data_IF_769381051198
#
_entry.id   IF_769381051198
#
_cell.length_a   1.000
_cell.length_b   1.000
_cell.length_c   1.000
_cell.angle_alpha   90.00
_cell.angle_beta   90.00
_cell.angle_gamma   90.00
#
_symmetry.space_group_name_H-M   'P 1'
#
loop_
_entity.id
_entity.type
_entity.pdbx_description
1 polymer ?
2 non-polymer ?
3 non-polymer ?
4 non-polymer ?
5 water ?
#
# COMPACT_ATOMS: atom_id res chain seq x y z
N UNK A 13 -14.08 -21.77 23.76
CA UNK A 13 -15.40 -21.34 24.22
C UNK A 13 -15.32 -20.93 25.69
N UNK A 14 -16.13 -19.94 26.07
CA UNK A 14 -16.04 -19.37 27.41
C UNK A 14 -17.45 -18.99 27.86
N UNK A 15 -17.64 -18.92 29.18
CA UNK A 15 -18.91 -18.51 29.73
C UNK A 15 -19.37 -17.21 29.11
N UNK A 16 -20.67 -17.12 28.80
CA UNK A 16 -21.22 -15.96 28.17
C UNK A 16 -21.13 -15.95 26.65
N UNK A 17 -20.30 -16.81 26.07
CA UNK A 17 -20.30 -16.97 24.63
C UNK A 17 -21.58 -17.67 24.15
N UNK A 18 -22.00 -17.31 22.95
CA UNK A 18 -23.19 -17.87 22.33
C UNK A 18 -22.77 -18.62 21.07
N UNK A 19 -23.10 -19.90 21.00
CA UNK A 19 -22.93 -20.69 19.79
C UNK A 19 -24.15 -20.52 18.90
N UNK A 20 -23.93 -20.28 17.61
CA UNK A 20 -24.98 -20.12 16.61
C UNK A 20 -24.49 -20.82 15.37
N UNK A 21 -25.06 -21.98 15.07
CA UNK A 21 -24.45 -22.85 14.08
C UNK A 21 -23.07 -23.28 14.53
N UNK A 22 -22.09 -23.19 13.63
CA UNK A 22 -20.72 -23.49 14.02
C UNK A 22 -19.92 -22.22 14.33
N UNK A 23 -20.60 -21.09 14.53
CA UNK A 23 -19.97 -19.83 14.87
C UNK A 23 -20.16 -19.51 16.35
N UNK A 24 -19.29 -18.63 16.86
CA UNK A 24 -19.36 -18.21 18.25
C UNK A 24 -19.40 -16.68 18.29
N UNK A 25 -20.26 -16.16 19.17
CA UNK A 25 -20.44 -14.73 19.35
C UNK A 25 -20.25 -14.37 20.80
N UNK A 26 -19.53 -13.28 21.05
CA UNK A 26 -19.25 -12.82 22.41
C UNK A 26 -19.51 -11.32 22.48
N UNK A 27 -20.37 -10.89 23.41
CA UNK A 27 -20.59 -9.45 23.57
C UNK A 27 -19.42 -8.84 24.33
N UNK A 28 -18.83 -7.79 23.73
CA UNK A 28 -17.70 -7.10 24.32
C UNK A 28 -18.07 -5.79 24.98
N UNK A 29 -19.16 -5.18 24.54
CA UNK A 29 -19.66 -3.91 25.05
C UNK A 29 -21.12 -3.84 24.70
N UNK A 30 -21.86 -2.87 25.26
CA UNK A 30 -23.31 -2.79 24.95
C UNK A 30 -23.65 -2.89 23.46
N UNK A 31 -22.82 -2.33 22.59
CA UNK A 31 -23.11 -2.32 21.15
C UNK A 31 -22.00 -2.95 20.30
N UNK A 32 -21.19 -3.82 20.87
CA UNK A 32 -20.08 -4.44 20.17
C UNK A 32 -20.02 -5.92 20.51
N UNK A 33 -19.88 -6.75 19.47
CA UNK A 33 -19.71 -8.17 19.60
C UNK A 33 -18.52 -8.67 18.77
N UNK A 34 -17.90 -9.74 19.25
CA UNK A 34 -16.88 -10.45 18.50
C UNK A 34 -17.54 -11.64 17.82
N UNK A 35 -17.29 -11.83 16.52
CA UNK A 35 -17.68 -13.04 15.82
C UNK A 35 -16.45 -13.92 15.60
N UNK A 36 -16.66 -15.22 15.79
CA UNK A 36 -15.60 -16.20 15.65
C UNK A 36 -16.07 -17.33 14.75
N UNK A 37 -15.27 -17.66 13.74
CA UNK A 37 -15.53 -18.76 12.84
C UNK A 37 -14.28 -19.62 12.78
N UNK A 38 -14.43 -20.86 12.35
CA UNK A 38 -13.37 -21.85 12.45
C UNK A 38 -13.16 -22.54 11.12
N UNK A 39 -11.91 -22.81 10.80
CA UNK A 39 -11.57 -23.60 9.62
C UNK A 39 -10.61 -24.70 10.02
N UNK A 40 -10.88 -25.91 9.55
CA UNK A 40 -9.99 -27.03 9.82
C UNK A 40 -8.77 -26.95 8.91
N UNK A 41 -7.60 -27.09 9.51
CA UNK A 41 -6.36 -27.13 8.73
C UNK A 41 -5.58 -28.41 9.00
N UNK A 44 -3.44 -29.86 12.11
CA UNK A 44 -3.41 -28.50 12.66
C UNK A 44 -4.66 -28.27 13.50
N UNK A 45 -5.76 -28.89 13.09
CA UNK A 45 -7.01 -28.78 13.83
C UNK A 45 -7.80 -27.55 13.43
N UNK A 46 -8.74 -27.18 14.30
CA UNK A 46 -9.55 -26.01 14.06
C UNK A 46 -8.78 -24.73 14.36
N UNK A 47 -8.81 -23.80 13.43
CA UNK A 47 -8.18 -22.49 13.61
C UNK A 47 -9.27 -21.44 13.66
N UNK A 48 -9.28 -20.65 14.74
CA UNK A 48 -10.25 -19.58 14.89
C UNK A 48 -9.83 -18.31 14.18
N UNK A 49 -10.83 -17.59 13.69
CA UNK A 49 -10.65 -16.22 13.22
C UNK A 49 -11.77 -15.33 13.77
N UNK A 50 -11.40 -14.19 14.30
CA UNK A 50 -12.31 -13.26 14.94
C UNK A 50 -12.49 -11.99 14.13
N UNK A 51 -13.73 -11.48 14.11
CA UNK A 51 -14.03 -10.15 13.63
C UNK A 51 -14.99 -9.44 14.57
N UNK A 52 -15.61 -8.32 14.15
CA UNK A 52 -16.46 -7.53 15.03
C UNK A 52 -17.79 -7.18 14.36
N UNK A 53 -18.80 -6.99 15.21
CA UNK A 53 -20.11 -6.50 14.85
C UNK A 53 -20.39 -5.30 15.74
N UNK A 54 -20.86 -4.20 15.15
CA UNK A 54 -21.11 -2.97 15.90
C UNK A 54 -22.51 -2.48 15.59
N UNK A 55 -23.30 -2.23 16.64
CA UNK A 55 -24.59 -1.60 16.51
C UNK A 55 -24.40 -0.09 16.65
N UNK A 56 -24.82 0.65 15.62
CA UNK A 56 -24.66 2.09 15.55
C UNK A 56 -26.03 2.71 15.25
N UNK A 57 -26.78 3.05 16.29
CA UNK A 57 -28.12 3.56 16.09
C UNK A 57 -28.99 2.50 15.46
N UNK A 58 -29.55 2.80 14.30
CA UNK A 58 -30.48 1.91 13.64
C UNK A 58 -29.83 1.03 12.60
N UNK A 59 -28.53 0.80 12.73
CA UNK A 59 -27.85 -0.01 11.73
C UNK A 59 -26.69 -0.76 12.36
N UNK A 60 -26.22 -1.75 11.63
CA UNK A 60 -25.14 -2.61 12.09
C UNK A 60 -23.99 -2.50 11.10
N UNK A 61 -22.78 -2.50 11.64
CA UNK A 61 -21.52 -2.45 10.88
C UNK A 61 -20.72 -3.71 11.18
N UNK A 62 -20.08 -4.28 10.15
CA UNK A 62 -19.30 -5.49 10.34
C UNK A 62 -17.84 -5.24 10.01
N UNK A 63 -16.96 -5.78 10.84
CA UNK A 63 -15.53 -5.81 10.53
C UNK A 63 -15.13 -7.27 10.29
N UNK A 64 -14.70 -7.56 9.07
CA UNK A 64 -14.21 -8.84 8.56
C UNK A 64 -15.32 -9.88 8.32
N UNK A 65 -15.16 -10.65 7.25
CA UNK A 65 -16.00 -11.81 7.01
C UNK A 65 -15.53 -12.95 7.91
N UNK A 66 -16.23 -14.08 7.81
CA UNK A 66 -15.77 -15.36 8.32
C UNK A 66 -14.90 -16.02 7.24
N UNK A 67 -14.37 -17.21 7.52
CA UNK A 67 -13.54 -17.87 6.52
C UNK A 67 -14.29 -18.16 5.22
N UNK A 68 -15.60 -18.45 5.31
CA UNK A 68 -16.34 -18.88 4.13
C UNK A 68 -17.63 -18.09 3.94
N UNK A 69 -18.17 -18.18 2.71
CA UNK A 69 -19.47 -17.58 2.43
C UNK A 69 -20.58 -18.14 3.33
N UNK A 70 -20.66 -19.46 3.46
CA UNK A 70 -21.72 -20.03 4.30
C UNK A 70 -21.62 -19.52 5.74
N UNK A 71 -20.40 -19.46 6.27
CA UNK A 71 -20.22 -18.95 7.63
C UNK A 71 -20.61 -17.48 7.73
N UNK A 72 -20.28 -16.69 6.69
CA UNK A 72 -20.59 -15.26 6.72
C UNK A 72 -22.09 -15.05 6.64
N UNK A 73 -22.77 -15.89 5.88
CA UNK A 73 -24.24 -15.88 5.86
C UNK A 73 -24.81 -16.11 7.25
N UNK A 74 -24.20 -16.99 8.04
CA UNK A 74 -24.66 -17.20 9.41
C UNK A 74 -24.40 -15.99 10.31
N UNK A 75 -23.29 -15.23 10.09
CA UNK A 75 -23.13 -13.96 10.80
C UNK A 75 -24.37 -13.10 10.56
N UNK A 76 -24.80 -12.98 9.30
CA UNK A 76 -25.96 -12.15 8.96
C UNK A 76 -27.23 -12.68 9.61
N UNK A 77 -27.34 -14.00 9.69
CA UNK A 77 -28.50 -14.59 10.34
C UNK A 77 -28.49 -14.31 11.85
N UNK A 78 -27.31 -14.40 12.49
CA UNK A 78 -27.22 -14.07 13.90
C UNK A 78 -27.57 -12.62 14.14
N UNK A 79 -27.09 -11.71 13.28
CA UNK A 79 -27.44 -10.31 13.44
C UNK A 79 -28.95 -10.11 13.37
N UNK A 80 -29.61 -10.76 12.40
CA UNK A 80 -31.05 -10.62 12.23
C UNK A 80 -31.78 -11.03 13.51
N UNK A 81 -31.33 -12.12 14.12
CA UNK A 81 -31.97 -12.64 15.31
C UNK A 81 -31.68 -11.84 16.56
N UNK A 82 -30.41 -11.50 16.79
CA UNK A 82 -30.08 -10.90 18.08
C UNK A 82 -30.17 -9.38 18.05
N UNK A 83 -29.98 -8.74 16.90
CA UNK A 83 -30.02 -7.28 16.82
C UNK A 83 -31.20 -6.78 16.00
N UNK A 84 -31.49 -7.45 14.88
CA UNK A 84 -32.64 -7.13 14.04
C UNK A 84 -32.59 -5.69 13.54
N UNK A 85 -31.40 -5.28 13.10
CA UNK A 85 -31.20 -4.03 12.38
C UNK A 85 -30.47 -4.33 11.08
N UNK A 86 -30.71 -3.55 10.05
CA UNK A 86 -30.03 -3.78 8.77
C UNK A 86 -28.54 -3.54 8.88
N UNK A 87 -27.79 -4.34 8.14
CA UNK A 87 -26.34 -4.17 8.05
C UNK A 87 -26.03 -3.12 6.97
N UNK A 88 -25.42 -2.01 7.38
CA UNK A 88 -25.17 -0.89 6.48
C UNK A 88 -23.90 -1.09 5.67
N UNK A 89 -22.87 -1.67 6.29
CA UNK A 89 -21.61 -1.84 5.59
C UNK A 89 -20.74 -2.85 6.33
N UNK A 90 -19.74 -3.34 5.61
CA UNK A 90 -18.69 -4.17 6.19
C UNK A 90 -17.35 -3.67 5.68
N UNK A 91 -16.35 -3.72 6.56
CA UNK A 91 -14.97 -3.40 6.20
C UNK A 91 -14.10 -4.61 6.53
N UNK A 92 -13.18 -4.94 5.62
CA UNK A 92 -12.35 -6.11 5.74
C UNK A 92 -10.89 -5.65 5.75
N UNK A 93 -10.07 -6.32 6.53
CA UNK A 93 -8.83 -5.71 6.97
C UNK A 93 -7.56 -6.23 6.29
N UNK A 94 -7.63 -7.26 5.46
CA UNK A 94 -6.64 -7.54 4.42
C UNK A 94 -7.13 -8.70 3.54
N UNK A 95 -6.40 -8.94 2.45
CA UNK A 95 -6.86 -9.90 1.44
C UNK A 95 -6.33 -11.31 1.73
N UNK A 96 -6.76 -11.88 2.84
CA UNK A 96 -6.58 -13.29 3.14
C UNK A 96 -7.95 -13.90 3.42
N UNK A 97 -7.98 -15.23 3.39
CA UNK A 97 -9.25 -15.95 3.41
C UNK A 97 -10.03 -15.69 4.70
N UNK A 98 -9.33 -15.56 5.83
CA UNK A 98 -10.06 -15.39 7.08
C UNK A 98 -10.78 -14.07 7.15
N UNK A 99 -10.36 -13.09 6.37
CA UNK A 99 -10.93 -11.76 6.45
C UNK A 99 -11.84 -11.44 5.29
N UNK A 100 -11.60 -12.06 4.13
CA UNK A 100 -12.34 -11.77 2.91
C UNK A 100 -12.96 -13.00 2.28
N UNK A 101 -12.84 -14.17 2.91
CA UNK A 101 -13.35 -15.39 2.32
C UNK A 101 -14.85 -15.40 2.10
N UNK A 102 -15.58 -14.56 2.83
CA UNK A 102 -17.04 -14.57 2.77
C UNK A 102 -17.66 -13.38 2.06
N UNK A 103 -16.91 -12.73 1.18
CA UNK A 103 -17.40 -11.51 0.53
C UNK A 103 -18.70 -11.76 -0.25
N UNK A 104 -18.79 -12.90 -0.94
CA UNK A 104 -20.00 -13.16 -1.72
C UNK A 104 -21.26 -13.14 -0.88
N UNK A 105 -21.20 -13.61 0.37
CA UNK A 105 -22.40 -13.60 1.21
C UNK A 105 -22.87 -12.18 1.47
N UNK A 106 -21.91 -11.28 1.66
CA UNK A 106 -22.26 -9.87 1.85
C UNK A 106 -22.83 -9.27 0.57
N UNK A 107 -22.18 -9.53 -0.56
CA UNK A 107 -22.65 -8.95 -1.82
C UNK A 107 -24.01 -9.53 -2.24
N UNK A 108 -24.22 -10.82 -1.98
CA UNK A 108 -25.54 -11.38 -2.26
C UNK A 108 -26.65 -10.70 -1.46
N UNK A 109 -26.34 -10.24 -0.25
CA UNK A 109 -27.30 -9.60 0.64
C UNK A 109 -27.39 -8.09 0.42
N UNK A 110 -26.67 -7.57 -0.56
CA UNK A 110 -26.72 -6.16 -0.87
C UNK A 110 -25.98 -5.25 0.06
N UNK A 111 -24.99 -5.78 0.78
CA UNK A 111 -24.26 -5.00 1.78
C UNK A 111 -23.06 -4.36 1.11
N UNK A 112 -22.92 -3.04 1.33
CA UNK A 112 -21.76 -2.31 0.81
C UNK A 112 -20.50 -2.74 1.54
N UNK A 113 -19.45 -3.05 0.79
CA UNK A 113 -18.22 -3.57 1.36
C UNK A 113 -17.06 -2.66 1.02
N UNK A 114 -16.13 -2.56 1.98
CA UNK A 114 -14.99 -1.64 1.93
C UNK A 114 -13.72 -2.39 2.28
N UNK A 115 -12.62 -2.05 1.59
CA UNK A 115 -11.30 -2.55 1.94
C UNK A 115 -10.24 -1.54 1.51
N UNK A 116 -9.05 -1.68 2.08
CA UNK A 116 -7.86 -0.99 1.53
C UNK A 116 -7.83 -1.18 0.01
N UNK A 117 -7.63 -0.08 -0.72
CA UNK A 117 -7.49 -0.22 -2.16
C UNK A 117 -6.50 -1.32 -2.53
N UNK A 118 -5.37 -1.39 -1.83
CA UNK A 118 -4.39 -2.43 -2.11
C UNK A 118 -4.97 -3.82 -1.86
N UNK A 119 -5.81 -3.96 -0.83
CA UNK A 119 -6.48 -5.25 -0.63
C UNK A 119 -7.32 -5.62 -1.84
N UNK A 120 -8.05 -4.66 -2.42
CA UNK A 120 -8.87 -4.94 -3.57
C UNK A 120 -8.00 -5.22 -4.79
N UNK A 121 -6.87 -4.55 -4.91
CA UNK A 121 -5.96 -4.82 -6.02
C UNK A 121 -5.34 -6.20 -5.91
N UNK A 122 -5.02 -6.64 -4.70
CA UNK A 122 -4.45 -7.95 -4.51
C UNK A 122 -5.51 -9.07 -4.52
N UNK A 123 -6.76 -8.75 -4.30
CA UNK A 123 -7.77 -9.80 -4.08
C UNK A 123 -7.78 -10.85 -5.17
N UNK A 124 -7.81 -10.51 -6.45
CA UNK A 124 -7.82 -11.58 -7.47
C UNK A 124 -6.64 -12.53 -7.34
N UNK A 125 -5.43 -12.00 -7.15
CA UNK A 125 -4.28 -12.87 -6.98
C UNK A 125 -4.41 -13.78 -5.76
N UNK A 126 -5.08 -13.29 -4.72
CA UNK A 126 -5.26 -14.04 -3.48
C UNK A 126 -6.48 -14.95 -3.52
N UNK A 127 -7.17 -15.04 -4.64
CA UNK A 127 -8.34 -15.88 -4.72
C UNK A 127 -9.54 -15.35 -3.99
N UNK A 128 -9.58 -14.03 -3.77
CA UNK A 128 -10.66 -13.37 -3.05
C UNK A 128 -11.48 -12.50 -3.99
N UNK A 129 -12.72 -12.30 -3.62
CA UNK A 129 -13.61 -11.34 -4.26
C UNK A 129 -13.29 -9.97 -3.68
N UNK A 130 -13.02 -9.00 -4.55
CA UNK A 130 -12.73 -7.68 -4.06
C UNK A 130 -13.98 -7.04 -3.44
N UNK A 131 -13.73 -6.15 -2.50
CA UNK A 131 -14.81 -5.35 -1.95
C UNK A 131 -15.29 -4.36 -3.01
N UNK A 132 -16.48 -3.79 -2.78
CA UNK A 132 -17.04 -2.87 -3.74
C UNK A 132 -16.31 -1.54 -3.75
N UNK A 133 -15.87 -1.09 -2.58
CA UNK A 133 -15.26 0.23 -2.42
C UNK A 133 -13.88 0.16 -1.80
N UNK A 134 -13.09 1.20 -2.09
CA UNK A 134 -11.69 1.24 -1.70
C UNK A 134 -11.41 2.39 -0.75
N UNK A 135 -10.75 2.06 0.35
CA UNK A 135 -10.24 3.05 1.27
C UNK A 135 -8.83 3.48 0.87
N UNK A 136 -8.54 4.78 1.04
CA UNK A 136 -7.20 5.32 0.90
C UNK A 136 -6.81 6.03 2.20
N UNK A 137 -5.51 6.29 2.34
CA UNK A 137 -4.96 6.68 3.62
C UNK A 137 -3.99 7.84 3.47
N UNK A 138 -3.94 8.66 4.50
CA UNK A 138 -2.97 9.75 4.54
C UNK A 138 -1.60 9.20 4.95
N UNK A 139 -0.58 10.05 4.79
CA UNK A 139 0.78 9.63 5.12
C UNK A 139 0.96 9.31 6.60
N UNK A 140 0.07 9.81 7.46
CA UNK A 140 0.14 9.47 8.87
C UNK A 140 -0.66 8.23 9.22
N UNK A 141 -1.24 7.57 8.23
CA UNK A 141 -1.94 6.31 8.39
C UNK A 141 -3.45 6.43 8.50
N UNK A 142 -3.98 7.62 8.78
CA UNK A 142 -5.41 7.74 9.00
C UNK A 142 -6.17 7.69 7.68
N UNK A 143 -7.34 7.03 7.70
CA UNK A 143 -8.14 6.93 6.49
C UNK A 143 -8.52 8.32 6.01
N UNK A 144 -8.55 8.48 4.69
CA UNK A 144 -9.08 9.69 4.07
C UNK A 144 -10.58 9.69 4.24
N UNK A 145 -11.17 10.63 4.98
CA UNK A 145 -12.58 10.49 5.35
C UNK A 145 -13.50 10.31 4.16
N UNK A 146 -13.17 10.91 3.02
CA UNK A 146 -14.03 10.78 1.85
C UNK A 146 -14.18 9.35 1.38
N UNK A 147 -13.22 8.49 1.69
CA UNK A 147 -13.25 7.10 1.25
C UNK A 147 -13.92 6.19 2.27
N UNK A 148 -14.33 6.73 3.41
CA UNK A 148 -14.94 5.97 4.50
C UNK A 148 -16.31 6.56 4.82
N UNK A 149 -17.23 6.55 3.87
CA UNK A 149 -18.51 7.26 4.06
C UNK A 149 -19.39 6.57 5.10
N UNK A 150 -19.87 7.37 6.04
CA UNK A 150 -20.84 6.91 7.04
C UNK A 150 -20.33 5.72 7.83
N UNK A 151 -19.03 5.77 8.17
CA UNK A 151 -18.43 4.71 8.98
C UNK A 151 -18.77 4.85 10.45
N UNK A 152 -19.44 5.93 10.86
CA UNK A 152 -19.91 6.05 12.22
C UNK A 152 -18.77 5.91 13.20
N UNK A 153 -18.91 4.98 14.15
CA UNK A 153 -17.85 4.81 15.16
C UNK A 153 -16.61 4.09 14.66
N UNK A 154 -16.60 3.56 13.44
CA UNK A 154 -15.43 2.83 12.95
C UNK A 154 -14.38 3.84 12.51
N UNK A 155 -13.24 3.81 13.17
CA UNK A 155 -12.10 4.68 12.90
C UNK A 155 -10.96 3.86 12.27
N UNK A 156 -10.78 3.98 10.96
CA UNK A 156 -9.88 3.07 10.25
C UNK A 156 -8.47 3.67 10.14
N UNK A 157 -7.45 2.87 10.43
CA UNK A 157 -6.06 3.31 10.48
C UNK A 157 -5.19 2.27 9.78
N UNK A 158 -4.36 2.74 8.86
CA UNK A 158 -3.39 1.89 8.20
C UNK A 158 -2.04 2.05 8.90
N UNK A 159 -1.54 1.05 9.64
CA UNK A 159 -0.35 1.28 10.48
C UNK A 159 0.98 1.16 9.74
N UNK A 160 0.96 0.74 8.49
CA UNK A 160 2.18 0.41 7.76
C UNK A 160 2.23 -1.07 7.54
N UNK A 161 3.14 -1.53 6.69
CA UNK A 161 3.22 -2.96 6.37
C UNK A 161 3.66 -3.77 7.58
N UNK A 162 3.08 -4.95 7.72
CA UNK A 162 3.47 -5.81 8.81
C UNK A 162 3.11 -7.25 8.54
N UNK A 163 1.97 -7.69 9.06
CA UNK A 163 1.43 -8.99 8.72
C UNK A 163 1.34 -9.13 7.20
N UNK A 164 0.81 -8.09 6.53
CA UNK A 164 0.82 -7.98 5.09
C UNK A 164 1.08 -6.51 4.77
N UNK A 165 1.29 -6.22 3.48
CA UNK A 165 1.47 -4.82 3.14
C UNK A 165 0.16 -4.04 3.14
N UNK A 166 -1.00 -4.73 3.14
CA UNK A 166 -2.28 -4.06 3.02
C UNK A 166 -3.05 -4.02 4.33
N UNK A 167 -2.50 -4.60 5.40
CA UNK A 167 -3.31 -4.76 6.62
C UNK A 167 -3.78 -3.43 7.17
N UNK A 168 -5.06 -3.38 7.59
CA UNK A 168 -5.59 -2.18 8.24
C UNK A 168 -6.18 -2.56 9.60
N UNK A 169 -6.43 -1.54 10.40
CA UNK A 169 -6.88 -1.68 11.79
C UNK A 169 -8.05 -0.73 12.02
N UNK A 170 -8.84 -0.98 13.06
CA UNK A 170 -10.10 -0.27 13.25
C UNK A 170 -10.29 -0.04 14.74
N UNK A 171 -10.49 1.22 15.13
CA UNK A 171 -10.89 1.54 16.49
C UNK A 171 -12.40 1.73 16.52
N UNK A 172 -13.01 1.47 17.67
CA UNK A 172 -14.46 1.64 17.84
C UNK A 172 -14.67 2.83 18.76
N UNK A 173 -15.04 3.95 18.14
CA UNK A 173 -15.22 5.20 18.87
C UNK A 173 -16.29 5.05 19.92
N UNK A 174 -16.11 5.73 21.04
CA UNK A 174 -17.07 5.60 22.11
C UNK A 174 -16.94 4.35 22.94
N UNK A 175 -15.90 3.57 22.70
CA UNK A 175 -15.60 2.39 23.49
C UNK A 175 -14.09 2.35 23.74
N UNK A 176 -13.67 1.36 24.53
CA UNK A 176 -12.27 1.13 24.80
C UNK A 176 -11.66 0.08 23.89
N UNK A 177 -12.28 -0.20 22.74
CA UNK A 177 -11.92 -1.34 21.92
C UNK A 177 -11.19 -0.85 20.68
N UNK A 178 -10.12 -1.56 20.30
CA UNK A 178 -9.47 -1.38 19.01
C UNK A 178 -9.15 -2.76 18.44
N UNK A 179 -9.30 -2.89 17.12
CA UNK A 179 -9.16 -4.16 16.42
C UNK A 179 -7.86 -4.15 15.63
N UNK A 180 -6.95 -5.03 15.99
CA UNK A 180 -5.67 -5.13 15.32
C UNK A 180 -5.61 -6.14 14.22
N UNK A 181 -6.68 -6.90 13.99
CA UNK A 181 -6.67 -7.88 12.93
C UNK A 181 -5.58 -8.88 13.14
N UNK A 182 -4.99 -9.33 12.03
CA UNK A 182 -3.93 -10.32 12.13
C UNK A 182 -2.56 -9.70 12.40
N UNK A 183 -2.48 -8.36 12.53
CA UNK A 183 -1.23 -7.70 12.85
C UNK A 183 -0.79 -7.96 14.28
N UNK A 184 -1.73 -7.96 15.21
CA UNK A 184 -1.43 -8.05 16.61
C UNK A 184 -1.74 -9.47 17.08
N UNK A 185 -0.84 -10.06 17.86
CA UNK A 185 -1.05 -11.31 18.55
C UNK A 185 -1.05 -11.07 20.05
N UNK A 186 -1.63 -12.01 20.81
CA UNK A 186 -1.81 -11.70 22.22
C UNK A 186 -0.48 -11.87 22.97
N UNK A 187 -0.50 -11.49 24.23
CA UNK A 187 0.75 -11.37 24.96
C UNK A 187 1.32 -12.72 25.37
N UNK A 188 0.56 -13.81 25.18
CA UNK A 188 1.09 -15.15 25.37
C UNK A 188 1.61 -15.78 24.08
N UNK A 189 1.56 -15.07 22.96
CA UNK A 189 1.95 -15.68 21.69
C UNK A 189 3.43 -16.00 21.75
N UNK A 190 3.81 -17.11 21.11
CA UNK A 190 5.22 -17.49 21.03
C UNK A 190 5.86 -17.04 19.74
N UNK A 191 5.07 -16.80 18.69
CA UNK A 191 5.57 -16.34 17.40
C UNK A 191 4.50 -15.47 16.76
N UNK A 192 4.89 -14.79 15.68
CA UNK A 192 3.97 -13.98 14.93
C UNK A 192 3.25 -14.81 13.88
N UNK A 195 4.11 -15.69 8.45
CA UNK A 195 4.84 -14.53 7.94
C UNK A 195 5.16 -14.63 6.45
N UNK A 196 4.37 -15.40 5.72
CA UNK A 196 4.64 -15.60 4.30
C UNK A 196 4.54 -14.32 3.49
N UNK A 197 3.54 -13.49 3.79
CA UNK A 197 3.31 -12.24 3.09
C UNK A 197 3.80 -11.05 3.89
N UNK A 198 4.61 -11.27 4.92
CA UNK A 198 4.86 -10.24 5.90
C UNK A 198 6.06 -9.39 5.52
N UNK A 199 6.02 -8.13 6.00
CA UNK A 199 7.13 -7.19 5.89
C UNK A 199 7.85 -7.21 7.23
N UNK A 200 8.87 -8.06 7.33
CA UNK A 200 9.60 -8.24 8.59
C UNK A 200 10.41 -7.00 8.94
N UNK A 201 10.75 -6.15 7.96
CA UNK A 201 11.54 -4.96 8.27
C UNK A 201 10.71 -3.94 9.02
N UNK A 202 9.47 -3.72 8.58
CA UNK A 202 8.62 -2.66 9.10
C UNK A 202 7.59 -3.13 10.12
N UNK A 203 7.49 -4.42 10.37
CA UNK A 203 6.43 -4.96 11.22
C UNK A 203 6.41 -4.27 12.59
N UNK A 204 7.58 -4.16 13.23
CA UNK A 204 7.61 -3.65 14.59
C UNK A 204 7.07 -2.23 14.66
N UNK A 205 7.50 -1.37 13.73
CA UNK A 205 7.05 0.01 13.70
C UNK A 205 5.57 0.09 13.42
N UNK A 206 5.08 -0.79 12.54
CA UNK A 206 3.64 -0.82 12.27
C UNK A 206 2.84 -1.24 13.49
N UNK A 207 3.32 -2.23 14.24
CA UNK A 207 2.63 -2.60 15.48
C UNK A 207 2.59 -1.43 16.45
N UNK A 208 3.72 -0.73 16.63
CA UNK A 208 3.73 0.41 17.54
C UNK A 208 2.84 1.53 17.04
N UNK A 209 2.74 1.71 15.71
CA UNK A 209 1.91 2.78 15.19
C UNK A 209 0.42 2.55 15.49
N UNK A 210 -0.01 1.29 15.43
CA UNK A 210 -1.36 0.94 15.83
C UNK A 210 -1.64 1.37 17.26
N UNK A 211 -0.71 1.07 18.18
CA UNK A 211 -0.89 1.48 19.56
C UNK A 211 -0.95 2.98 19.73
N UNK A 212 -0.13 3.71 18.97
CA UNK A 212 -0.12 5.15 19.09
C UNK A 212 -1.37 5.79 18.48
N UNK A 213 -1.99 5.13 17.50
CA UNK A 213 -3.20 5.66 16.87
C UNK A 213 -4.43 5.56 17.77
N UNK A 214 -4.46 4.55 18.65
CA UNK A 214 -5.60 4.28 19.54
C UNK A 214 -5.06 4.25 20.97
N UNK A 215 -4.57 5.39 21.47
CA UNK A 215 -3.84 5.36 22.73
C UNK A 215 -4.69 5.05 23.95
N UNK A 216 -6.00 5.21 23.87
CA UNK A 216 -6.88 4.96 25.01
C UNK A 216 -7.65 3.66 24.89
N UNK A 217 -7.43 2.88 23.85
CA UNK A 217 -8.02 1.54 23.81
C UNK A 217 -7.39 0.65 24.87
N UNK A 218 -8.24 0.02 25.69
CA UNK A 218 -7.75 -0.91 26.69
C UNK A 218 -8.12 -2.36 26.36
N UNK A 219 -9.01 -2.59 25.40
CA UNK A 219 -9.35 -3.94 24.97
C UNK A 219 -8.89 -4.07 23.53
N UNK A 220 -7.89 -4.92 23.30
CA UNK A 220 -7.35 -5.13 21.96
C UNK A 220 -7.91 -6.43 21.43
N UNK A 221 -8.68 -6.33 20.37
CA UNK A 221 -9.27 -7.48 19.70
C UNK A 221 -8.40 -7.85 18.50
N UNK A 222 -8.22 -9.16 18.31
CA UNK A 222 -7.28 -9.73 17.35
C UNK A 222 -7.94 -10.85 16.56
N UNK A 223 -7.37 -11.20 15.40
CA UNK A 223 -7.97 -12.24 14.59
C UNK A 223 -7.80 -13.63 15.20
N UNK A 224 -6.64 -13.93 15.78
CA UNK A 224 -6.31 -15.31 16.13
C UNK A 224 -6.02 -15.51 17.62
N UNK A 225 -6.45 -14.57 18.44
CA UNK A 225 -6.36 -14.65 19.89
C UNK A 225 -7.60 -14.03 20.50
N UNK A 226 -7.94 -14.41 21.74
CA UNK A 226 -9.00 -13.75 22.48
C UNK A 226 -8.56 -12.34 22.80
N UNK A 227 -9.51 -11.44 23.10
CA UNK A 227 -9.14 -10.06 23.40
C UNK A 227 -8.14 -9.99 24.56
N UNK A 228 -7.25 -9.02 24.48
CA UNK A 228 -6.18 -8.86 25.44
C UNK A 228 -6.05 -7.38 25.79
N UNK A 229 -5.19 -7.08 26.75
CA UNK A 229 -4.88 -5.71 27.09
C UNK A 229 -3.85 -5.11 26.09
N UNK A 230 -3.45 -3.88 26.35
CA UNK A 230 -2.50 -3.22 25.45
C UNK A 230 -1.14 -3.92 25.40
N UNK A 231 -0.84 -4.76 26.38
CA UNK A 231 0.42 -5.51 26.34
C UNK A 231 0.53 -6.38 25.09
N UNK A 232 -0.59 -6.77 24.50
CA UNK A 232 -0.54 -7.52 23.24
C UNK A 232 0.20 -6.73 22.16
N UNK A 233 -0.02 -5.41 22.11
CA UNK A 233 0.64 -4.55 21.13
C UNK A 233 2.14 -4.52 21.39
N UNK A 234 2.52 -4.26 22.64
CA UNK A 234 3.94 -4.12 22.96
C UNK A 234 4.68 -5.44 22.82
N UNK A 235 4.04 -6.53 23.27
CA UNK A 235 4.64 -7.86 23.11
C UNK A 235 4.84 -8.20 21.64
N UNK A 236 3.84 -7.90 20.81
CA UNK A 236 3.94 -8.16 19.38
C UNK A 236 5.09 -7.37 18.77
N UNK A 237 5.17 -6.07 19.10
CA UNK A 237 6.23 -5.23 18.58
C UNK A 237 7.60 -5.75 18.97
N UNK A 238 7.75 -6.19 20.23
CA UNK A 238 9.04 -6.70 20.69
C UNK A 238 9.40 -8.02 20.01
N UNK A 239 8.42 -8.88 19.73
CA UNK A 239 8.71 -10.05 18.91
C UNK A 239 9.15 -9.65 17.51
N UNK A 240 8.51 -8.64 16.95
CA UNK A 240 8.83 -8.19 15.61
C UNK A 240 10.20 -7.51 15.59
N UNK A 241 10.63 -6.92 16.73
CA UNK A 241 11.96 -6.31 16.75
C UNK A 241 13.04 -7.34 16.42
N UNK A 242 12.79 -8.60 16.79
CA UNK A 242 13.75 -9.69 16.61
C UNK A 242 13.84 -10.21 15.19
N UNK A 243 12.95 -9.79 14.29
CA UNK A 243 12.96 -10.21 12.90
C UNK A 243 13.93 -9.41 12.05
N UNK A 244 14.52 -8.37 12.59
CA UNK A 244 15.28 -7.41 11.82
C UNK A 244 16.77 -7.71 11.91
N UNK B 14 28.43 8.23 -23.62
CA UNK B 14 27.86 7.99 -24.94
C UNK B 14 27.79 9.30 -25.73
N UNK B 15 27.95 9.20 -27.05
CA UNK B 15 27.85 10.38 -27.90
C UNK B 15 26.49 11.03 -27.73
N UNK B 16 26.51 12.36 -27.60
CA UNK B 16 25.31 13.14 -27.39
C UNK B 16 24.90 13.28 -25.94
N UNK B 17 25.39 12.42 -25.05
CA UNK B 17 25.11 12.57 -23.63
C UNK B 17 25.86 13.78 -23.09
N UNK B 18 25.26 14.49 -22.14
CA UNK B 18 25.83 15.69 -21.56
C UNK B 18 26.08 15.46 -20.07
N UNK B 19 27.15 16.07 -19.56
CA UNK B 19 27.54 15.93 -18.16
C UNK B 19 27.53 17.26 -17.44
N UNK B 20 27.02 17.24 -16.20
CA UNK B 20 26.98 18.44 -15.35
C UNK B 20 27.44 17.96 -13.98
N UNK B 21 28.66 18.30 -13.56
CA UNK B 21 29.13 17.78 -12.29
C UNK B 21 29.27 16.28 -12.36
N UNK B 22 28.58 15.59 -11.45
CA UNK B 22 28.59 14.13 -11.41
C UNK B 22 27.39 13.51 -12.11
N UNK B 23 26.57 14.30 -12.79
CA UNK B 23 25.35 13.83 -13.43
C UNK B 23 25.52 13.71 -14.94
N UNK B 24 24.75 12.79 -15.52
CA UNK B 24 24.74 12.51 -16.95
C UNK B 24 23.30 12.62 -17.44
N UNK B 25 23.12 13.26 -18.58
CA UNK B 25 21.81 13.50 -19.16
C UNK B 25 21.76 13.04 -20.61
N UNK B 26 20.64 12.42 -20.99
CA UNK B 26 20.43 11.90 -22.34
C UNK B 26 19.02 12.29 -22.81
N UNK B 27 18.93 12.91 -23.98
CA UNK B 27 17.61 13.24 -24.52
C UNK B 27 16.96 12.00 -25.11
N UNK B 28 15.73 11.70 -24.68
CA UNK B 28 14.98 10.56 -25.16
C UNK B 28 13.89 10.96 -26.15
N UNK B 29 13.41 12.18 -26.05
CA UNK B 29 12.37 12.69 -26.94
C UNK B 29 12.48 14.21 -26.95
N UNK B 30 11.77 14.88 -27.86
CA UNK B 30 11.88 16.35 -27.90
C UNK B 30 11.70 17.01 -26.53
N UNK B 31 10.85 16.48 -25.66
CA UNK B 31 10.59 17.12 -24.38
C UNK B 31 10.90 16.21 -23.19
N UNK B 32 11.73 15.19 -23.37
CA UNK B 32 12.01 14.24 -22.31
C UNK B 32 13.50 13.93 -22.26
N UNK B 33 14.08 13.97 -21.07
CA UNK B 33 15.46 13.58 -20.88
C UNK B 33 15.57 12.60 -19.73
N UNK B 34 16.58 11.74 -19.78
CA UNK B 34 16.93 10.87 -18.65
C UNK B 34 18.06 11.49 -17.85
N UNK B 35 17.94 11.51 -16.52
CA UNK B 35 19.04 11.90 -15.65
C UNK B 35 19.65 10.66 -15.01
N UNK B 36 20.98 10.63 -14.92
CA UNK B 36 21.68 9.47 -14.37
C UNK B 36 22.70 9.94 -13.36
N UNK B 37 22.63 9.35 -12.17
CA UNK B 37 23.54 9.61 -11.07
C UNK B 37 24.09 8.31 -10.53
N UNK B 38 25.23 8.41 -9.82
CA UNK B 38 26.01 7.24 -9.43
C UNK B 38 26.37 7.30 -7.95
N UNK B 39 26.36 6.13 -7.31
CA UNK B 39 26.83 6.02 -5.93
C UNK B 39 27.81 4.87 -5.84
N UNK B 40 28.97 5.12 -5.23
CA UNK B 40 29.99 4.07 -5.07
C UNK B 40 29.65 3.16 -3.89
N UNK B 47 27.05 2.52 -8.83
CA UNK B 47 25.75 2.04 -9.28
C UNK B 47 24.95 3.20 -9.86
N UNK B 48 24.48 3.03 -11.11
CA UNK B 48 23.71 4.07 -11.77
C UNK B 48 22.26 4.04 -11.31
N UNK B 49 21.66 5.21 -11.23
CA UNK B 49 20.22 5.34 -11.03
C UNK B 49 19.69 6.37 -12.02
N UNK B 50 18.62 6.01 -12.71
CA UNK B 50 18.05 6.88 -13.73
C UNK B 50 16.73 7.45 -13.22
N UNK B 51 16.47 8.71 -13.58
CA UNK B 51 15.17 9.34 -13.46
C UNK B 51 14.84 10.05 -14.74
N UNK B 52 13.84 10.92 -14.73
CA UNK B 52 13.41 11.60 -15.94
C UNK B 52 13.19 13.08 -15.68
N UNK B 53 13.31 13.86 -16.77
CA UNK B 53 13.00 15.29 -16.82
C UNK B 53 12.04 15.51 -17.98
N UNK B 54 10.96 16.25 -17.74
CA UNK B 54 9.93 16.44 -18.77
C UNK B 54 9.61 17.91 -18.93
N UNK B 55 9.69 18.40 -20.16
CA UNK B 55 9.28 19.75 -20.49
C UNK B 55 7.81 19.72 -20.87
N UNK B 56 7.01 20.50 -20.17
CA UNK B 56 5.56 20.55 -20.38
C UNK B 56 5.23 22.01 -20.62
N UNK B 57 5.33 22.44 -21.87
CA UNK B 57 5.09 23.84 -22.17
C UNK B 57 6.14 24.69 -21.48
N UNK B 58 5.67 25.62 -20.64
CA UNK B 58 6.58 26.56 -20.01
C UNK B 58 7.05 26.15 -18.63
N UNK B 59 7.03 24.85 -18.34
CA UNK B 59 7.47 24.34 -17.05
C UNK B 59 8.11 22.97 -17.25
N UNK B 60 8.84 22.53 -16.23
CA UNK B 60 9.53 21.24 -16.24
C UNK B 60 9.03 20.41 -15.07
N UNK B 61 8.95 19.11 -15.31
CA UNK B 61 8.53 18.09 -14.35
C UNK B 61 9.67 17.09 -14.17
N UNK B 62 9.90 16.63 -12.94
CA UNK B 62 10.98 15.69 -12.63
C UNK B 62 10.41 14.40 -12.05
N UNK B 63 10.98 13.27 -12.47
CA UNK B 63 10.69 11.96 -11.86
C UNK B 63 11.96 11.44 -11.20
N UNK B 64 11.90 11.32 -9.87
CA UNK B 64 12.94 10.82 -8.97
C UNK B 64 14.07 11.82 -8.75
N UNK B 65 14.55 11.83 -7.49
CA UNK B 65 15.77 12.58 -7.21
C UNK B 65 16.99 11.75 -7.63
N UNK B 66 18.18 12.32 -7.42
CA UNK B 66 19.43 11.57 -7.48
C UNK B 66 19.71 10.96 -6.11
N UNK B 67 20.85 10.26 -5.97
CA UNK B 67 21.17 9.58 -4.73
C UNK B 67 21.28 10.56 -3.57
N UNK B 68 21.77 11.77 -3.83
CA UNK B 68 22.06 12.73 -2.78
C UNK B 68 21.50 14.11 -3.11
N UNK B 69 21.43 14.96 -2.08
CA UNK B 69 21.02 16.34 -2.26
C UNK B 69 21.95 17.08 -3.23
N UNK B 70 23.27 16.92 -3.07
CA UNK B 70 24.21 17.64 -3.93
C UNK B 70 24.00 17.24 -5.39
N UNK B 71 23.83 15.94 -5.64
CA UNK B 71 23.56 15.47 -6.99
C UNK B 71 22.22 15.99 -7.49
N UNK B 72 21.22 16.07 -6.63
CA UNK B 72 19.91 16.55 -7.07
C UNK B 72 19.99 18.03 -7.43
N UNK B 73 20.76 18.80 -6.68
CA UNK B 73 21.02 20.19 -7.06
C UNK B 73 21.68 20.29 -8.45
N UNK B 74 22.53 19.33 -8.79
CA UNK B 74 23.16 19.38 -10.12
C UNK B 74 22.14 19.13 -11.23
N UNK B 75 21.18 18.22 -11.01
CA UNK B 75 20.07 18.10 -11.93
C UNK B 75 19.38 19.44 -12.15
N UNK B 76 19.05 20.13 -11.06
CA UNK B 76 18.25 21.35 -11.16
C UNK B 76 19.01 22.45 -11.89
N UNK B 77 20.31 22.56 -11.65
CA UNK B 77 21.12 23.56 -12.34
C UNK B 77 21.35 23.22 -13.80
N UNK B 78 21.48 21.95 -14.14
CA UNK B 78 21.52 21.58 -15.54
C UNK B 78 20.22 21.99 -16.22
N UNK B 79 19.07 21.78 -15.57
CA UNK B 79 17.81 22.19 -16.16
C UNK B 79 17.77 23.70 -16.38
N UNK B 80 18.23 24.48 -15.40
CA UNK B 80 18.24 25.92 -15.58
C UNK B 80 19.12 26.31 -16.77
N UNK B 81 20.27 25.65 -16.90
CA UNK B 81 21.24 26.02 -17.93
C UNK B 81 20.78 25.61 -19.32
N UNK B 82 20.24 24.39 -19.46
CA UNK B 82 19.91 23.86 -20.78
C UNK B 82 18.47 24.07 -21.21
N UNK B 83 17.52 24.08 -20.28
CA UNK B 83 16.12 24.22 -20.62
C UNK B 83 15.58 25.59 -20.25
N UNK B 84 16.01 26.12 -19.09
CA UNK B 84 15.67 27.47 -18.66
C UNK B 84 14.15 27.66 -18.53
N UNK B 85 13.49 26.70 -17.92
CA UNK B 85 12.08 26.73 -17.53
C UNK B 85 11.98 26.38 -16.06
N UNK B 86 11.01 26.94 -15.34
CA UNK B 86 10.87 26.59 -13.91
C UNK B 86 10.44 25.14 -13.73
N UNK B 87 10.98 24.49 -12.71
CA UNK B 87 10.54 23.14 -12.34
C UNK B 87 9.33 23.31 -11.44
N UNK B 88 8.18 22.80 -11.87
CA UNK B 88 6.95 22.98 -11.09
C UNK B 88 6.76 21.91 -10.04
N UNK B 89 7.07 20.66 -10.37
CA UNK B 89 6.79 19.56 -9.46
C UNK B 89 7.71 18.38 -9.76
N UNK B 90 7.82 17.49 -8.78
CA UNK B 90 8.51 16.22 -8.95
C UNK B 90 7.70 15.11 -8.31
N UNK B 91 7.77 13.92 -8.89
CA UNK B 91 7.16 12.71 -8.34
C UNK B 91 8.28 11.69 -8.13
N UNK B 92 8.31 11.08 -6.94
CA UNK B 92 9.37 10.17 -6.52
C UNK B 92 8.73 8.81 -6.28
N UNK B 93 9.45 7.73 -6.66
CA UNK B 93 8.75 6.49 -6.97
C UNK B 93 8.85 5.39 -5.92
N UNK B 94 9.63 5.57 -4.87
CA UNK B 94 9.51 4.80 -3.65
C UNK B 94 10.56 5.33 -2.65
N UNK B 95 10.45 4.88 -1.41
CA UNK B 95 11.27 5.43 -0.34
C UNK B 95 12.58 4.64 -0.16
N UNK B 96 13.40 4.71 -1.22
CA UNK B 96 14.80 4.26 -1.20
C UNK B 96 15.69 5.45 -1.60
N UNK B 97 16.98 5.34 -1.28
CA UNK B 97 17.88 6.49 -1.42
C UNK B 97 18.04 6.95 -2.87
N UNK B 98 18.04 6.02 -3.82
CA UNK B 98 18.27 6.44 -5.20
C UNK B 98 17.11 7.28 -5.71
N UNK B 99 15.93 7.15 -5.10
CA UNK B 99 14.75 7.84 -5.59
C UNK B 99 14.36 9.05 -4.76
N UNK B 100 14.67 9.05 -3.48
CA UNK B 100 14.25 10.10 -2.55
C UNK B 100 15.41 10.72 -1.78
N UNK B 101 16.66 10.35 -2.09
CA UNK B 101 17.78 10.86 -1.34
C UNK B 101 17.98 12.35 -1.46
N UNK B 102 17.40 12.98 -2.49
CA UNK B 102 17.61 14.40 -2.75
C UNK B 102 16.40 15.28 -2.45
N UNK B 103 15.49 14.81 -1.58
CA UNK B 103 14.26 15.57 -1.36
C UNK B 103 14.55 16.96 -0.85
N UNK B 104 15.50 17.09 0.09
CA UNK B 104 15.81 18.40 0.64
C UNK B 104 16.19 19.38 -0.46
N UNK B 105 16.94 18.93 -1.47
CA UNK B 105 17.35 19.83 -2.54
C UNK B 105 16.16 20.29 -3.37
N UNK B 106 15.18 19.40 -3.61
CA UNK B 106 14.01 19.84 -4.36
C UNK B 106 13.24 20.88 -3.57
N UNK B 107 13.09 20.65 -2.28
CA UNK B 107 12.30 21.54 -1.45
C UNK B 107 12.96 22.89 -1.30
N UNK B 108 14.30 22.91 -1.19
CA UNK B 108 15.02 24.18 -1.12
C UNK B 108 14.84 24.99 -2.39
N UNK B 109 14.67 24.31 -3.53
CA UNK B 109 14.51 24.96 -4.82
C UNK B 109 13.08 25.37 -5.08
N UNK B 110 12.18 25.17 -4.11
CA UNK B 110 10.80 25.59 -4.28
C UNK B 110 9.97 24.65 -5.11
N UNK B 111 10.37 23.39 -5.23
CA UNK B 111 9.66 22.44 -6.07
C UNK B 111 8.63 21.68 -5.24
N UNK B 112 7.41 21.63 -5.75
CA UNK B 112 6.38 20.80 -5.11
C UNK B 112 6.65 19.31 -5.33
N UNK B 113 6.58 18.53 -4.25
CA UNK B 113 6.95 17.12 -4.36
C UNK B 113 5.79 16.20 -3.97
N UNK B 114 5.71 15.08 -4.68
CA UNK B 114 4.65 14.08 -4.56
C UNK B 114 5.22 12.68 -4.46
N UNK B 115 4.63 11.87 -3.61
CA UNK B 115 5.01 10.47 -3.51
C UNK B 115 3.78 9.67 -3.11
N UNK B 116 3.79 8.37 -3.39
CA UNK B 116 2.79 7.47 -2.79
C UNK B 116 2.66 7.79 -1.31
N UNK B 117 1.41 7.88 -0.82
CA UNK B 117 1.21 8.06 0.61
C UNK B 117 2.08 7.07 1.40
N UNK B 118 2.16 5.84 0.93
CA UNK B 118 2.91 4.81 1.67
C UNK B 118 4.41 5.16 1.68
N UNK B 119 4.93 5.70 0.57
CA UNK B 119 6.32 6.13 0.55
C UNK B 119 6.55 7.19 1.63
N UNK B 120 5.60 8.12 1.77
CA UNK B 120 5.76 9.16 2.77
C UNK B 120 5.65 8.58 4.18
N UNK B 121 4.80 7.58 4.38
CA UNK B 121 4.68 6.95 5.69
C UNK B 121 5.94 6.15 6.04
N UNK B 122 6.56 5.51 5.06
CA UNK B 122 7.79 4.76 5.29
C UNK B 122 9.02 5.65 5.35
N UNK B 123 8.94 6.87 4.84
CA UNK B 123 10.13 7.71 4.71
C UNK B 123 10.92 7.82 6.01
N UNK B 124 10.32 8.09 7.17
CA UNK B 124 11.13 8.18 8.40
C UNK B 124 11.93 6.92 8.72
N UNK B 125 11.32 5.74 8.62
CA UNK B 125 12.08 4.53 8.89
C UNK B 125 13.20 4.32 7.90
N UNK B 126 13.00 4.73 6.66
CA UNK B 126 13.99 4.56 5.61
C UNK B 126 15.04 5.67 5.60
N UNK B 127 15.01 6.59 6.55
CA UNK B 127 15.99 7.65 6.56
C UNK B 127 15.81 8.66 5.46
N UNK B 128 14.62 8.73 4.90
CA UNK B 128 14.32 9.65 3.82
C UNK B 128 13.46 10.78 4.35
N UNK B 129 13.56 11.93 3.70
CA UNK B 129 12.63 13.04 3.91
C UNK B 129 11.37 12.80 3.08
N UNK B 130 10.20 12.92 3.71
CA UNK B 130 8.96 12.69 2.98
C UNK B 130 8.67 13.83 2.00
N UNK B 131 7.89 13.49 0.96
CA UNK B 131 7.39 14.50 0.03
C UNK B 131 6.34 15.37 0.70
N UNK B 132 6.10 16.53 0.08
CA UNK B 132 5.15 17.48 0.64
C UNK B 132 3.72 16.96 0.49
N UNK B 133 3.47 16.11 -0.49
CA UNK B 133 2.11 15.68 -0.80
C UNK B 133 2.09 14.18 -1.08
N UNK B 134 0.93 13.58 -0.83
CA UNK B 134 0.76 12.15 -0.95
C UNK B 134 -0.21 11.82 -2.07
N UNK B 135 0.21 10.91 -2.94
CA UNK B 135 -0.65 10.29 -3.95
C UNK B 135 -1.36 9.09 -3.36
N UNK B 136 -2.63 8.92 -3.73
CA UNK B 136 -3.36 7.71 -3.41
C UNK B 136 -3.87 7.11 -4.72
N UNK B 137 -4.30 5.85 -4.65
CA UNK B 137 -4.55 5.06 -5.84
C UNK B 137 -5.83 4.26 -5.69
N UNK B 138 -6.53 4.10 -6.79
CA UNK B 138 -7.71 3.27 -6.90
C UNK B 138 -7.32 1.80 -6.93
N UNK B 139 -8.34 0.93 -6.80
CA UNK B 139 -8.09 -0.50 -6.79
C UNK B 139 -7.52 -1.00 -8.10
N UNK B 140 -7.74 -0.25 -9.18
CA UNK B 140 -7.17 -0.63 -10.47
C UNK B 140 -5.78 -0.04 -10.67
N UNK B 141 -5.22 0.67 -9.67
CA UNK B 141 -3.85 1.16 -9.74
C UNK B 141 -3.68 2.61 -10.14
N UNK B 142 -4.69 3.24 -10.73
CA UNK B 142 -4.52 4.60 -11.23
C UNK B 142 -4.59 5.61 -10.09
N UNK B 143 -3.75 6.64 -10.18
CA UNK B 143 -3.73 7.66 -9.14
C UNK B 143 -5.12 8.28 -9.01
N UNK B 144 -5.51 8.59 -7.78
CA UNK B 144 -6.77 9.32 -7.57
C UNK B 144 -6.51 10.77 -7.98
N UNK B 145 -7.19 11.31 -8.99
CA UNK B 145 -6.75 12.60 -9.56
C UNK B 145 -6.69 13.77 -8.57
N UNK B 146 -7.54 13.80 -7.54
CA UNK B 146 -7.48 14.92 -6.59
C UNK B 146 -6.14 15.01 -5.89
N UNK B 147 -5.39 13.91 -5.85
CA UNK B 147 -4.09 13.88 -5.19
C UNK B 147 -2.93 14.23 -6.13
N UNK B 148 -3.20 14.33 -7.43
CA UNK B 148 -2.18 14.59 -8.45
C UNK B 148 -2.59 15.83 -9.25
N UNK B 149 -2.73 16.98 -8.58
CA UNK B 149 -3.26 18.16 -9.26
C UNK B 149 -2.26 18.70 -10.26
N UNK B 150 -2.77 19.04 -11.45
CA UNK B 150 -1.99 19.75 -12.45
C UNK B 150 -0.73 19.00 -12.85
N UNK B 151 -0.84 17.68 -12.98
CA UNK B 151 0.31 16.86 -13.38
C UNK B 151 0.58 16.88 -14.88
N UNK B 152 -0.20 17.58 -15.68
CA UNK B 152 0.10 17.68 -17.10
C UNK B 152 0.20 16.30 -17.73
N UNK B 153 1.29 16.01 -18.44
CA UNK B 153 1.39 14.71 -19.13
C UNK B 153 1.74 13.54 -18.24
N UNK B 154 2.08 13.76 -16.96
CA UNK B 154 2.48 12.63 -16.10
C UNK B 154 1.27 11.81 -15.67
N UNK B 155 1.25 10.54 -16.05
CA UNK B 155 0.17 9.60 -15.75
C UNK B 155 0.71 8.58 -14.76
N UNK B 156 0.29 8.67 -13.48
CA UNK B 156 0.93 7.91 -12.40
C UNK B 156 0.09 6.68 -12.10
N UNK B 157 0.76 5.52 -12.03
CA UNK B 157 0.12 4.22 -11.87
C UNK B 157 0.85 3.39 -10.82
N UNK B 158 0.08 2.84 -9.87
CA UNK B 158 0.62 1.94 -8.85
C UNK B 158 0.36 0.51 -9.28
N UNK B 159 1.37 -0.27 -9.63
CA UNK B 159 1.13 -1.57 -10.26
C UNK B 159 0.91 -2.69 -9.28
N UNK B 160 1.07 -2.44 -7.99
CA UNK B 160 1.05 -3.48 -6.99
C UNK B 160 2.44 -3.68 -6.44
N UNK B 161 2.54 -4.40 -5.32
CA UNK B 161 3.86 -4.57 -4.69
C UNK B 161 4.76 -5.44 -5.55
N UNK B 162 6.03 -5.07 -5.59
CA UNK B 162 6.99 -5.86 -6.32
C UNK B 162 8.42 -5.62 -5.82
N UNK B 163 9.15 -4.71 -6.46
CA UNK B 163 10.44 -4.28 -5.92
C UNK B 163 10.30 -3.87 -4.46
N UNK B 164 9.29 -3.04 -4.18
CA UNK B 164 8.88 -2.71 -2.82
C UNK B 164 7.36 -2.67 -2.79
N UNK B 165 6.80 -2.52 -1.62
CA UNK B 165 5.35 -2.43 -1.54
C UNK B 165 4.83 -1.05 -1.95
N UNK B 166 5.70 -0.02 -1.99
CA UNK B 166 5.25 1.32 -2.32
C UNK B 166 5.61 1.75 -3.72
N UNK B 167 6.27 0.89 -4.53
CA UNK B 167 6.79 1.36 -5.82
C UNK B 167 5.67 1.80 -6.76
N UNK B 168 5.89 2.94 -7.45
CA UNK B 168 4.95 3.47 -8.43
C UNK B 168 5.66 3.72 -9.76
N UNK B 169 4.84 3.93 -10.80
CA UNK B 169 5.32 4.10 -12.19
C UNK B 169 4.63 5.27 -12.87
N UNK B 170 5.23 5.74 -13.96
CA UNK B 170 4.78 6.99 -14.58
C UNK B 170 4.84 6.90 -16.08
N UNK B 171 3.74 7.20 -16.76
CA UNK B 171 3.77 7.41 -18.20
C UNK B 171 3.75 8.88 -18.56
N UNK B 172 4.30 9.20 -19.74
CA UNK B 172 4.35 10.57 -20.20
C UNK B 172 3.46 10.69 -21.44
N UNK B 173 2.28 11.29 -21.25
CA UNK B 173 1.35 11.46 -22.36
C UNK B 173 1.99 12.32 -23.42
N UNK B 174 1.65 12.06 -24.69
CA UNK B 174 2.24 12.76 -25.82
C UNK B 174 3.60 12.23 -26.22
N UNK B 175 4.03 11.13 -25.61
CA UNK B 175 5.28 10.47 -25.96
C UNK B 175 5.06 8.96 -25.96
N UNK B 176 6.10 8.24 -26.37
CA UNK B 176 6.09 6.78 -26.37
C UNK B 176 6.73 6.19 -25.12
N UNK B 177 6.90 6.99 -24.06
CA UNK B 177 7.74 6.64 -22.92
C UNK B 177 6.92 6.32 -21.67
N UNK B 178 7.33 5.27 -20.97
CA UNK B 178 6.77 4.95 -19.64
C UNK B 178 7.94 4.57 -18.73
N UNK B 179 7.85 4.96 -17.45
CA UNK B 179 8.96 4.80 -16.51
C UNK B 179 8.57 3.76 -15.47
N UNK B 180 9.34 2.69 -15.41
CA UNK B 180 9.10 1.63 -14.48
C UNK B 180 9.87 1.71 -13.19
N UNK B 181 10.71 2.73 -13.04
CA UNK B 181 11.43 2.84 -11.78
C UNK B 181 12.24 1.58 -11.55
N UNK B 182 12.38 1.22 -10.30
CA UNK B 182 13.19 0.04 -9.98
C UNK B 182 12.41 -1.26 -10.11
N UNK B 183 11.15 -1.21 -10.50
CA UNK B 183 10.36 -2.43 -10.69
C UNK B 183 10.81 -3.20 -11.93
N UNK B 184 11.14 -2.49 -13.00
CA UNK B 184 11.43 -3.12 -14.28
C UNK B 184 12.95 -3.18 -14.49
N UNK B 185 13.41 -4.33 -14.96
CA UNK B 185 14.80 -4.55 -15.36
C UNK B 185 14.88 -4.77 -16.87
N UNK B 186 16.06 -4.57 -17.46
CA UNK B 186 16.10 -4.62 -18.92
C UNK B 186 15.98 -6.06 -19.39
N UNK B 187 15.78 -6.21 -20.71
CA UNK B 187 15.36 -7.50 -21.26
C UNK B 187 16.46 -8.53 -21.34
N UNK B 188 17.70 -8.16 -21.07
CA UNK B 188 18.78 -9.12 -20.95
C UNK B 188 19.12 -9.42 -19.48
N UNK B 189 18.41 -8.84 -18.53
CA UNK B 189 18.88 -8.90 -17.16
C UNK B 189 18.99 -10.33 -16.66
N UNK B 190 19.91 -10.52 -15.73
CA UNK B 190 20.11 -11.79 -15.06
C UNK B 190 19.40 -11.89 -13.72
N UNK B 191 19.17 -10.76 -13.05
CA UNK B 191 18.55 -10.78 -11.73
C UNK B 191 17.63 -9.58 -11.56
N UNK B 192 16.72 -9.71 -10.60
CA UNK B 192 15.80 -8.64 -10.24
C UNK B 192 16.44 -7.79 -9.16
N UNK B 195 16.39 -7.82 -3.78
CA UNK B 195 15.04 -8.27 -3.50
C UNK B 195 14.74 -8.26 -2.00
N UNK B 196 15.51 -7.47 -1.25
CA UNK B 196 15.38 -7.48 0.19
C UNK B 196 14.02 -7.02 0.69
N UNK B 197 13.49 -5.94 0.09
CA UNK B 197 12.20 -5.40 0.46
C UNK B 197 11.11 -5.79 -0.53
N UNK B 198 11.31 -6.87 -1.29
CA UNK B 198 10.44 -7.19 -2.41
C UNK B 198 9.30 -8.09 -1.99
N UNK B 199 8.21 -8.02 -2.78
CA UNK B 199 7.05 -8.92 -2.65
C UNK B 199 7.24 -10.00 -3.71
N UNK B 200 7.80 -11.13 -3.29
CA UNK B 200 8.13 -12.20 -4.21
C UNK B 200 6.89 -12.82 -4.86
N UNK B 201 5.76 -12.79 -4.15
CA UNK B 201 4.53 -13.44 -4.60
C UNK B 201 3.84 -12.63 -5.69
N UNK B 202 3.74 -11.32 -5.54
CA UNK B 202 2.94 -10.48 -6.44
C UNK B 202 3.82 -9.78 -7.52
N UNK B 203 5.15 -9.95 -7.47
CA UNK B 203 6.04 -9.16 -8.32
C UNK B 203 5.67 -9.29 -9.80
N UNK B 204 5.46 -10.54 -10.27
CA UNK B 204 5.22 -10.75 -11.69
C UNK B 204 3.96 -10.04 -12.14
N UNK B 205 2.88 -10.19 -11.37
CA UNK B 205 1.61 -9.53 -11.73
C UNK B 205 1.75 -8.03 -11.70
N UNK B 206 2.56 -7.49 -10.79
CA UNK B 206 2.79 -6.05 -10.75
C UNK B 206 3.55 -5.57 -11.98
N UNK B 207 4.56 -6.32 -12.42
CA UNK B 207 5.22 -6.00 -13.67
C UNK B 207 4.27 -6.05 -14.86
N UNK B 208 3.44 -7.11 -14.95
CA UNK B 208 2.48 -7.16 -16.04
C UNK B 208 1.48 -6.02 -15.98
N UNK B 209 1.11 -5.57 -14.77
CA UNK B 209 0.13 -4.51 -14.64
C UNK B 209 0.66 -3.19 -15.17
N UNK B 210 1.95 -2.91 -14.91
CA UNK B 210 2.59 -1.73 -15.49
C UNK B 210 2.48 -1.77 -17.02
N UNK B 211 2.76 -2.92 -17.62
CA UNK B 211 2.66 -2.99 -19.07
C UNK B 211 1.25 -2.76 -19.57
N UNK B 212 0.25 -3.29 -18.84
CA UNK B 212 -1.14 -3.10 -19.24
C UNK B 212 -1.62 -1.68 -19.03
N UNK B 213 -1.05 -0.97 -18.05
CA UNK B 213 -1.46 0.41 -17.82
C UNK B 213 -0.99 1.33 -18.95
N UNK B 214 0.12 1.01 -19.58
CA UNK B 214 0.73 1.86 -20.60
C UNK B 214 0.93 1.02 -21.85
N UNK B 215 -0.16 0.58 -22.48
CA UNK B 215 -0.02 -0.41 -23.56
C UNK B 215 0.64 0.13 -24.82
N UNK B 216 0.68 1.45 -25.02
CA UNK B 216 1.26 1.98 -26.25
C UNK B 216 2.65 2.57 -26.02
N UNK B 217 3.18 2.53 -24.80
CA UNK B 217 4.57 2.92 -24.57
C UNK B 217 5.48 1.93 -25.27
N UNK B 218 6.40 2.42 -26.09
CA UNK B 218 7.40 1.60 -26.75
C UNK B 218 8.81 1.80 -26.22
N UNK B 219 9.03 2.84 -25.41
CA UNK B 219 10.32 3.07 -24.76
C UNK B 219 10.08 2.97 -23.26
N UNK B 220 10.65 1.95 -22.64
CA UNK B 220 10.54 1.72 -21.21
C UNK B 220 11.83 2.18 -20.56
N UNK B 221 11.72 3.19 -19.72
CA UNK B 221 12.83 3.73 -18.95
C UNK B 221 12.77 3.08 -17.58
N UNK B 222 13.93 2.77 -17.02
CA UNK B 222 13.92 2.17 -15.68
C UNK B 222 15.14 2.63 -14.91
N UNK B 223 15.15 2.29 -13.62
CA UNK B 223 16.15 2.89 -12.74
C UNK B 223 17.59 2.43 -12.98
N UNK B 224 17.81 1.15 -13.21
CA UNK B 224 19.18 0.63 -13.16
C UNK B 224 19.65 -0.03 -14.44
N UNK B 225 18.93 0.20 -15.53
CA UNK B 225 19.36 -0.22 -16.85
C UNK B 225 19.02 0.92 -17.81
N UNK B 226 19.69 0.93 -18.96
CA UNK B 226 19.43 1.95 -19.96
C UNK B 226 18.06 1.66 -20.59
N UNK B 227 17.46 2.64 -21.27
CA UNK B 227 16.13 2.41 -21.86
C UNK B 227 16.08 1.18 -22.75
N UNK B 228 14.93 0.52 -22.73
CA UNK B 228 14.71 -0.72 -23.47
C UNK B 228 13.35 -0.63 -24.12
N UNK B 229 13.03 -1.64 -24.93
CA UNK B 229 11.70 -1.80 -25.49
C UNK B 229 10.76 -2.43 -24.48
N UNK B 230 9.52 -2.68 -24.92
CA UNK B 230 8.56 -3.36 -24.05
C UNK B 230 9.05 -4.77 -23.66
N UNK B 231 10.05 -5.30 -24.35
CA UNK B 231 10.63 -6.57 -23.93
C UNK B 231 11.12 -6.52 -22.49
N UNK B 232 11.51 -5.33 -21.99
CA UNK B 232 11.92 -5.20 -20.59
C UNK B 232 10.80 -5.65 -19.65
N UNK B 233 9.55 -5.31 -19.98
CA UNK B 233 8.43 -5.63 -19.09
C UNK B 233 8.20 -7.13 -19.02
N UNK B 234 8.12 -7.78 -20.19
CA UNK B 234 7.80 -9.21 -20.25
C UNK B 234 8.97 -10.04 -19.74
N UNK B 235 10.20 -9.61 -20.01
CA UNK B 235 11.35 -10.29 -19.41
C UNK B 235 11.31 -10.22 -17.89
N UNK B 236 11.01 -9.03 -17.35
CA UNK B 236 10.98 -8.83 -15.91
C UNK B 236 9.94 -9.75 -15.31
N UNK B 237 8.74 -9.77 -15.91
CA UNK B 237 7.68 -10.63 -15.38
C UNK B 237 8.07 -12.10 -15.43
N UNK B 238 8.73 -12.53 -16.52
CA UNK B 238 9.13 -13.93 -16.65
C UNK B 238 10.19 -14.28 -15.59
N UNK B 239 11.11 -13.35 -15.30
CA UNK B 239 12.04 -13.60 -14.21
C UNK B 239 11.29 -13.70 -12.89
N UNK B 240 10.30 -12.83 -12.69
CA UNK B 240 9.63 -12.76 -11.41
C UNK B 240 8.72 -13.96 -11.21
N UNK B 241 8.26 -14.58 -12.29
CA UNK B 241 7.43 -15.78 -12.16
C UNK B 241 8.16 -16.88 -11.38
N UNK B 242 9.48 -16.92 -11.50
CA UNK B 242 10.27 -17.94 -10.82
C UNK B 242 10.37 -17.73 -9.31
N UNK B 243 9.90 -16.61 -8.79
CA UNK B 243 10.03 -16.34 -7.36
C UNK B 243 8.94 -17.00 -6.52
N UNK B 244 7.89 -17.52 -7.15
CA UNK B 244 6.74 -18.04 -6.42
C UNK B 244 6.79 -19.56 -6.29
X LIG C 1 -3.86 -19.14 11.33
X LIG C 1 -3.25 -20.36 11.15
X LIG C 1 -2.79 -20.74 9.87
X LIG C 1 -2.94 -19.88 8.77
X LIG C 1 -4.57 -15.63 6.93
X LIG C 1 -4.96 -17.11 7.30
X LIG C 1 -4.58 -19.27 5.79
X LIG C 1 -3.31 -18.94 6.62
X LIG C 1 -3.58 -18.61 8.95
X LIG C 1 -4.04 -18.26 10.24
X LIG C 1 -3.68 -17.88 7.68
X LIG C 1 -2.65 -19.97 7.42
X LIG C 1 -3.85 -14.60 8.33
X LIG C 1 -5.71 -17.89 5.84
X LIG C 1 -4.17 -18.88 12.17
X LIG C 1 -3.13 -20.92 11.87
X LIG C 1 -2.39 -21.57 9.81
X LIG C 1 -5.37 -15.14 6.66
X LIG C 1 -3.93 -15.57 6.20
X LIG C 1 -5.63 -17.14 8.00
X LIG C 1 -5.08 -20.03 6.11
X LIG C 1 -4.38 -19.44 4.85
X LIG C 1 -2.64 -18.57 6.01
X LIG C 1 -4.46 -17.45 10.39
X LIG C 1 -2.21 -20.60 7.01
X LIG C 1 -3.40 -15.37 9.13
X LIG D 1 -5.50 -14.08 9.89
X LIG E 1 -3.63 -12.70 7.06
X LIG F 1 -14.84 3.65 -4.54
X LIG F 1 -14.70 2.38 -5.29
X LIG F 1 -14.35 4.76 -5.33
X LIG F 1 -16.27 3.81 -4.22
X LIG F 1 -14.10 3.53 -3.30
X LIG G 1 8.53 -0.56 23.69
X LIG G 1 9.04 -1.89 23.35
X LIG G 1 7.57 -0.12 22.69
X LIG G 1 7.88 -0.57 24.99
X LIG G 1 9.64 0.37 23.72
X LIG H 1 14.49 0.54 -4.47
X LIG I 1 16.63 1.53 -7.30
#
# INVERSE_FOLDING_TARGET
GSGEIRPTIGQQMETGDQRFGDLVFRQLAPNVWQHTSYLDMPGFGAVASNGLIVRDGGRVLVVDTAWTDDQTAQILNWIKQEINLPVALAVVTHAHQDKMGGMDALHAAGIATYANALSNQLAPQEGMVAAQHSLTFAANGWVEPATAPNFGPLKVFYPGPGHTSDNITVGIDGTDIAFGGCLIKDSKAKSLGNLGDADTEHYAASARAFGAAFPKASMIVMSHSAPDSRAAITHTARMADKLR
GSGEIRPTIGQQMETGDQRFGDLVFRQLAPNVWQHTSYLDMPGFGAVASNGLIVRDGGRVLVVDTAWTDDQTAQILNWIKQEINLPVALAVVTHAHQDKMGGMDALHAAGIATYANALSNQLAPQEGMVAAQHSLTFAANGWVEPATAPNFGPLKVFYPGPGHTSDNITVGIDGTDIAFGGCLIKDSKAKSLGNLGDADTEHYAASARAFGAAFPKASMIVMSHSAPDSRAAITHTARMADKLR
Y4E C10 C11 C12 C13 C02 C03 C05 C06 C08 C09 N07 N14 S01 S04 H101 H111 H121 H022 H021 H031 H051 H052 H061 H091 H141 H011
ZN ZN
ZN ZN
SO4 S O1 O2 O3 O4
SO4 S O1 O2 O3 O4
ZN ZN
ZN ZN
#
